data_IF_963389183300
#
_entry.id   IF_963389183300
#
_cell.length_a   1.000
_cell.length_b   1.000
_cell.length_c   1.000
_cell.angle_alpha   90.00
_cell.angle_beta   90.00
_cell.angle_gamma   90.00
#
_symmetry.space_group_name_H-M   'P 1'
#
loop_
_entity.id
_entity.type
_entity.pdbx_description
1 polymer ?
#
# COMPACT_ATOMS: atom_id res chain seq x y z
N UNK A 1 -16.77 5.87 -12.04
CA UNK A 1 -16.97 4.60 -12.08
C UNK A 1 -15.38 4.29 -11.64
N UNK A 2 -15.45 3.94 -10.49
CA UNK A 2 -13.90 3.05 -9.89
C UNK A 2 -13.29 2.39 -11.30
N UNK A 3 -12.41 3.24 -11.36
CA UNK A 3 -11.69 2.17 -11.57
C UNK A 3 -10.47 1.23 -11.47
N UNK A 4 -10.70 0.02 -11.97
CA UNK A 4 -9.50 -1.05 -11.57
C UNK A 4 -8.66 -0.56 -12.23
N UNK A 5 -7.02 -0.38 -10.92
CA UNK A 5 -5.72 -0.48 -11.06
C UNK A 5 -5.48 -1.90 -10.96
N UNK A 6 -4.42 -2.51 -12.25
CA UNK A 6 -4.38 -3.70 -12.33
C UNK A 6 -2.98 -3.63 -11.28
N UNK A 7 -2.43 -3.98 -10.01
CA UNK A 7 -1.37 -4.12 -9.15
C UNK A 7 -0.52 -5.18 -9.54
N UNK A 8 0.51 -5.66 -9.16
CA UNK A 8 1.52 -6.99 -8.91
C UNK A 8 1.90 -6.89 -7.95
N UNK A 9 2.46 -8.03 -7.62
CA UNK A 9 3.39 -8.36 -6.47
C UNK A 9 4.01 -8.16 -6.12
N UNK A 10 4.73 -7.03 -5.28
CA UNK A 10 6.03 -6.27 -5.10
C UNK A 10 5.70 -5.02 -5.14
N UNK A 11 4.79 -4.55 -5.69
CA UNK A 11 3.90 -2.94 -5.71
C UNK A 11 3.88 -2.68 -4.57
N UNK A 12 4.27 -1.07 -4.62
CA UNK A 12 4.47 -0.20 -3.05
C UNK A 12 3.62 1.07 -3.40
N UNK A 13 2.84 1.15 -2.53
CA UNK A 13 1.83 2.52 -2.18
C UNK A 13 1.42 3.30 -1.41
N UNK A 14 0.93 4.07 -1.81
CA UNK A 14 0.85 4.99 -0.60
C UNK A 14 -0.78 5.06 -0.10
N UNK A 15 -0.94 5.18 1.35
CA UNK A 15 -2.58 5.25 1.99
C UNK A 15 -2.15 6.39 2.40
N UNK A 16 -3.06 7.68 1.75
CA UNK A 16 -3.14 9.12 2.85
C UNK A 16 -3.91 8.70 3.74
N UNK A 17 -3.29 9.01 4.75
CA UNK A 17 -4.35 9.00 6.29
C UNK A 17 -5.22 10.56 6.47
N UNK A 18 -4.19 12.14 6.30
CA UNK A 18 -4.83 13.02 6.50
C UNK A 18 -4.30 13.78 5.11
N UNK A 19 -4.04 15.48 5.85
CA UNK A 19 -3.65 16.62 5.00
C UNK A 19 -1.94 15.83 5.16
N UNK A 20 -1.30 15.86 3.24
CA UNK A 20 0.08 15.28 3.38
C UNK A 20 0.03 15.01 4.33
N UNK A 21 0.24 13.84 5.39
CA UNK A 21 0.41 12.50 5.46
C UNK A 21 0.14 11.05 5.00
N UNK A 22 1.21 10.40 4.86
CA UNK A 22 0.73 8.84 4.14
C UNK A 22 1.48 7.86 4.91
N UNK A 23 1.00 6.72 4.77
CA UNK A 23 1.63 5.64 5.45
C UNK A 23 1.87 4.77 4.10
N UNK A 24 2.97 3.44 3.68
CA UNK A 24 2.48 3.11 2.88
C UNK A 24 2.67 1.25 3.28
N UNK A 25 2.45 0.71 1.91
CA UNK A 25 2.12 -0.59 1.80
C UNK A 25 3.04 -1.40 0.80
N UNK A 26 2.76 -2.80 0.85
CA UNK A 26 2.92 -3.74 -0.20
C UNK A 26 2.37 -5.05 -0.90
N UNK A 27 2.28 -4.60 -2.11
CA UNK A 27 1.43 -6.24 -1.86
C UNK A 27 2.14 -7.52 -1.68
N UNK A 28 1.92 -8.36 -1.31
CA UNK A 28 2.12 -9.77 -1.02
C UNK A 28 1.76 -11.19 -1.33
N UNK A 29 0.31 -10.50 -2.00
CA UNK A 29 -0.44 -12.00 -2.14
C UNK A 29 -1.52 -11.34 -3.48
N UNK A 30 -1.87 -12.10 -4.33
CA UNK A 30 -3.02 -11.66 -5.44
C UNK A 30 -4.14 -12.65 -5.32
N UNK A 31 -4.87 -12.84 -4.02
CA UNK A 31 -6.14 -13.47 -4.29
C UNK A 31 -7.02 -13.27 -5.25
N UNK A 32 -7.66 -13.96 -5.70
CA UNK A 32 -9.23 -14.16 -6.70
C UNK A 32 -9.67 -13.35 -6.23
N UNK A 33 -9.84 -12.96 -4.89
CA UNK A 33 -11.17 -12.11 -4.37
C UNK A 33 -10.90 -10.90 -3.59
N UNK A 34 -9.43 -10.91 -3.05
CA UNK A 34 -9.42 -9.77 -2.87
C UNK A 34 -6.82 -10.06 -3.01
N UNK A 35 -6.79 -9.02 -2.19
CA UNK A 35 -5.09 -9.02 -2.73
C UNK A 35 -4.68 -8.61 -0.74
N UNK A 36 -3.58 -9.73 -0.72
CA UNK A 36 -2.99 -9.56 0.65
C UNK A 36 -1.90 -8.46 0.82
N UNK A 37 -1.60 -7.76 1.53
CA UNK A 37 -0.98 -6.45 1.82
C UNK A 37 -0.68 -6.36 3.09
N UNK A 38 1.02 -5.94 3.36
CA UNK A 38 1.45 -5.44 4.67
C UNK A 38 1.77 -3.72 4.76
N UNK A 39 1.50 -3.52 5.83
CA UNK A 39 1.76 -2.17 5.90
C UNK A 39 3.18 -1.82 7.08
N UNK A 40 3.97 -1.18 6.37
CA UNK A 40 5.14 -0.57 6.90
C UNK A 40 4.94 0.39 7.90
N UNK A 41 6.03 0.22 9.07
CA UNK A 41 6.10 1.01 10.00
C UNK A 41 6.51 2.41 9.86
N UNK A 42 5.59 3.71 9.06
CA UNK A 42 6.29 4.42 8.34
C UNK A 42 4.90 5.05 8.15
N UNK A 43 4.78 6.79 8.66
CA UNK A 43 4.48 7.74 8.17
C UNK A 43 5.17 9.04 7.61
N UNK A 44 5.14 9.41 6.95
CA UNK A 44 5.57 10.35 6.26
C UNK A 44 4.89 11.51 5.54
N UNK A 45 5.34 13.07 5.56
CA UNK A 45 4.85 14.23 4.42
C UNK A 45 4.79 14.13 3.34
N UNK A 46 5.95 13.72 2.71
CA UNK A 46 6.96 13.45 1.74
C UNK A 46 6.98 11.99 1.27
N UNK A 47 6.90 11.88 0.07
CA UNK A 47 7.48 10.45 -0.98
C UNK A 47 8.76 9.60 -0.30
N UNK A 48 8.95 8.86 0.42
CA UNK A 48 9.94 8.63 0.50
C UNK A 48 10.45 7.25 -0.76
N UNK A 49 11.60 6.94 -0.91
CA UNK A 49 11.76 6.03 -1.57
C UNK A 49 11.68 4.80 -1.49
N UNK A 50 11.06 3.45 -2.04
CA UNK A 50 11.08 2.32 -2.06
C UNK A 50 11.93 1.61 -0.86
N UNK A 51 13.45 1.69 -0.64
CA UNK A 51 14.26 1.45 -0.26
C UNK A 51 14.34 1.64 1.32
N UNK A 52 13.87 3.12 1.22
CA UNK A 52 13.59 3.69 2.99
C UNK A 52 12.05 2.97 3.30
N UNK A 53 11.18 2.72 2.52
CA UNK A 53 10.01 2.61 2.88
C UNK A 53 10.46 0.48 3.48
N UNK A 54 10.85 0.11 2.37
CA UNK A 54 10.70 -1.38 2.93
C UNK A 54 11.69 -1.78 3.89
N UNK A 55 13.12 -1.05 4.20
CA UNK A 55 13.99 -1.12 5.63
C UNK A 55 13.08 -0.85 6.70
N UNK A 56 11.60 -0.58 6.82
CA UNK A 56 11.29 -0.37 7.99
C UNK A 56 10.53 -1.92 8.49
N UNK A 57 10.15 -2.00 9.93
CA UNK A 57 9.03 -2.66 10.65
C UNK A 57 7.95 -3.00 9.89
N UNK A 58 7.44 -4.06 9.27
CA UNK A 58 5.76 -4.95 9.34
C UNK A 58 5.22 -4.49 10.14
N UNK A 59 4.07 -3.54 10.58
CA UNK A 59 3.30 -3.54 11.80
C UNK A 59 1.78 -4.24 11.65
N UNK A 60 1.76 -4.47 10.16
CA UNK A 60 0.11 -5.28 9.80
C UNK A 60 0.48 -6.48 8.79
N UNK A 61 -0.67 -7.43 8.73
CA UNK A 61 -1.01 -8.45 7.72
C UNK A 61 -1.90 -8.45 7.53
N UNK A 62 -2.60 -8.35 6.01
CA UNK A 62 -4.15 -8.47 5.70
C UNK A 62 -4.43 -9.04 4.95
N UNK A 63 -4.71 -10.07 5.52
CA UNK A 63 -4.90 -10.93 3.76
C UNK A 63 -6.98 -10.99 3.44
N UNK A 64 -7.51 -10.17 3.64
CA UNK A 64 -8.21 -9.43 2.51
C UNK A 64 -8.92 -8.17 2.56
N UNK A 65 -7.66 -7.53 1.36
CA UNK A 65 -7.52 -6.16 1.48
C UNK A 65 -8.42 -5.85 -0.65
N UNK A 66 -9.42 -4.59 -0.48
CA UNK A 66 -9.72 -4.88 -1.58
C UNK A 66 -8.59 -3.05 -1.97
N UNK A 67 -8.10 -3.35 -2.91
CA UNK A 67 -7.55 -1.59 -2.65
C UNK A 67 -7.98 -0.93 -4.18
N UNK A 68 -9.04 -0.26 -3.75
CA UNK A 68 -9.42 0.79 -4.20
C UNK A 68 -8.41 1.97 -4.69
N UNK A 69 -7.86 2.14 -5.86
CA UNK A 69 -6.74 3.08 -6.18
C UNK A 69 -8.01 3.97 -6.48
N UNK A 70 -8.31 5.72 -5.68
CA UNK A 70 -8.85 7.01 -7.03
C UNK A 70 -8.39 6.78 -7.86
N UNK A 71 -9.29 6.80 -9.34
CA UNK A 71 -9.00 7.05 -10.66
C UNK A 71 -8.15 8.62 -10.85
N UNK A 72 -6.98 8.64 -11.29
CA UNK A 72 -6.19 9.59 -11.72
C UNK A 72 -6.95 10.63 -12.65
#
# INVERSE_FOLDING_TARGET
MKKRVSVKIGDVFSIRLNQDRYCYGQVVSKGRISDCLIVFDMVSTEHPTVSEITSKPIIFFNTDCTLQVPGM
#
